data_IF_599100836021
#
_entry.id   IF_599100836021
#
_cell.length_a   1.000
_cell.length_b   1.000
_cell.length_c   1.000
_cell.angle_alpha   90.00
_cell.angle_beta   90.00
_cell.angle_gamma   90.00
#
_symmetry.space_group_name_H-M   'P 1'
#
loop_
_entity.id
_entity.type
_entity.pdbx_description
1 polymer ?
#
# COMPACT_ATOMS: atom_id res chain seq x y z
N UNK A 1 74.59 -7.67 19.32
CA UNK A 1 73.75 -6.44 18.49
C UNK A 1 73.33 -6.98 17.14
N UNK A 2 71.87 -6.84 16.81
CA UNK A 2 70.69 -6.45 17.09
C UNK A 2 69.62 -6.66 17.12
N UNK A 3 68.61 -7.25 17.33
CA UNK A 3 67.33 -6.68 17.92
C UNK A 3 65.93 -7.16 17.09
N UNK A 4 65.53 -7.86 17.18
CA UNK A 4 64.01 -8.21 16.92
C UNK A 4 63.21 -6.90 16.95
N UNK A 5 62.41 -6.19 15.66
CA UNK A 5 60.99 -5.94 16.52
C UNK A 5 60.29 -5.93 15.31
N UNK A 6 59.36 -7.23 15.29
CA UNK A 6 57.91 -6.90 14.32
C UNK A 6 57.49 -6.08 14.95
N UNK A 7 56.62 -4.88 14.20
CA UNK A 7 55.96 -3.76 14.70
C UNK A 7 55.26 -4.01 13.20
N UNK A 8 53.69 -4.94 13.26
CA UNK A 8 52.69 -5.08 12.77
C UNK A 8 51.83 -3.81 13.58
N UNK A 9 51.80 -2.65 13.06
CA UNK A 9 51.01 -1.92 13.38
C UNK A 9 49.65 -2.30 13.15
N UNK A 10 49.08 -2.63 13.53
CA UNK A 10 46.91 -2.63 13.36
C UNK A 10 46.92 -1.09 13.13
N UNK A 11 46.77 -0.26 12.20
CA UNK A 11 46.19 1.01 11.81
C UNK A 11 44.70 1.01 11.92
N UNK A 12 44.01 1.32 12.79
CA UNK A 12 42.53 1.69 12.94
C UNK A 12 42.56 3.43 12.04
N UNK A 13 42.89 3.40 11.00
CA UNK A 13 43.27 4.83 10.88
C UNK A 13 41.96 5.93 11.39
N UNK A 14 41.78 6.22 12.03
CA UNK A 14 40.41 7.16 12.48
C UNK A 14 40.68 8.56 11.49
N UNK A 15 40.62 8.24 10.55
CA UNK A 15 40.72 9.54 9.93
C UNK A 15 39.53 10.45 9.92
N UNK A 16 39.70 11.38 10.76
CA UNK A 16 39.06 12.67 11.39
C UNK A 16 38.37 14.06 10.42
N UNK A 17 39.25 14.03 9.41
CA UNK A 17 39.78 15.19 8.76
C UNK A 17 40.19 15.29 7.21
N UNK A 18 39.46 16.16 6.37
CA UNK A 18 39.55 15.80 4.92
C UNK A 18 40.65 16.68 4.40
N UNK A 19 41.26 16.76 3.06
CA UNK A 19 42.05 17.53 2.37
C UNK A 19 42.00 19.32 3.02
N UNK A 20 40.42 19.53 2.75
CA UNK A 20 40.11 21.10 3.16
C UNK A 20 40.52 21.47 4.70
N UNK A 21 40.86 20.17 5.73
CA UNK A 21 40.94 20.43 7.58
C UNK A 21 39.41 20.35 7.80
N UNK A 22 38.47 19.95 7.13
CA UNK A 22 36.93 19.99 7.81
C UNK A 22 36.85 18.04 7.89
N UNK A 23 35.80 18.04 9.03
CA UNK A 23 35.28 16.71 9.14
C UNK A 23 35.14 15.95 7.92
N UNK A 24 35.31 14.50 7.92
CA UNK A 24 34.86 13.42 6.83
C UNK A 24 33.43 13.09 7.48
N UNK A 25 33.06 12.28 5.95
CA UNK A 25 31.35 11.90 6.34
C UNK A 25 31.93 10.70 6.07
N UNK A 26 31.51 9.45 6.82
CA UNK A 26 31.08 8.09 6.32
C UNK A 26 29.97 7.96 5.58
N UNK A 27 30.13 7.19 4.68
CA UNK A 27 28.96 7.06 3.70
C UNK A 27 29.50 5.32 3.12
N UNK A 28 28.24 4.86 2.73
CA UNK A 28 28.16 3.49 1.88
C UNK A 28 27.96 3.40 0.47
N UNK A 29 28.78 2.91 -0.29
CA UNK A 29 28.39 2.94 -1.49
C UNK A 29 27.65 1.56 -1.86
N UNK A 30 26.27 2.03 -3.04
CA UNK A 30 25.57 1.03 -3.62
C UNK A 30 25.62 0.59 -5.24
N UNK A 31 27.20 0.67 -5.37
CA UNK A 31 27.67 0.19 -7.18
C UNK A 31 27.28 -0.90 -6.92
N UNK A 32 27.56 -2.05 -8.11
CA UNK A 32 27.53 -2.89 -8.46
C UNK A 32 28.64 -3.81 -7.65
N UNK A 33 29.93 -2.82 -8.13
CA UNK A 33 31.17 -2.93 -7.87
C UNK A 33 31.36 -3.41 -6.21
N UNK A 34 31.17 -2.68 -5.32
CA UNK A 34 30.93 -2.27 -4.23
C UNK A 34 30.15 -2.43 -3.27
N UNK A 35 29.22 -2.85 -3.29
CA UNK A 35 27.86 -3.27 -2.56
C UNK A 35 27.79 -3.05 -1.14
N UNK A 36 27.22 -1.87 -0.47
CA UNK A 36 27.42 -1.93 1.05
C UNK A 36 28.68 -1.99 1.55
N UNK A 37 29.54 -1.52 1.06
CA UNK A 37 31.31 -1.17 1.37
C UNK A 37 31.05 0.03 1.47
N UNK A 38 31.63 1.04 3.04
CA UNK A 38 31.69 1.89 3.53
C UNK A 38 33.23 2.54 3.41
N UNK A 39 33.02 4.05 3.24
CA UNK A 39 34.04 4.65 2.82
C UNK A 39 33.89 5.67 3.50
N UNK A 40 35.21 7.21 3.32
CA UNK A 40 34.93 7.99 4.16
C UNK A 40 35.37 9.32 2.80
N UNK A 41 34.42 10.07 3.21
CA UNK A 41 34.04 11.23 1.62
C UNK A 41 34.30 12.80 2.42
N UNK A 42 35.11 13.71 2.07
CA UNK A 42 34.56 15.37 1.94
C UNK A 42 33.28 15.22 2.54
N UNK A 43 32.97 16.23 3.69
CA UNK A 43 31.32 16.13 4.05
C UNK A 43 30.85 16.74 3.06
N UNK A 44 31.79 18.07 1.80
CA UNK A 44 30.79 18.91 0.90
C UNK A 44 30.74 17.72 -0.57
N UNK A 45 31.19 16.67 -0.22
CA UNK A 45 31.26 15.57 -1.32
C UNK A 45 29.34 15.26 -1.74
N UNK A 46 29.35 15.68 -3.05
CA UNK A 46 27.82 16.05 -3.52
C UNK A 46 28.32 15.12 -4.47
N UNK A 47 27.66 13.40 -5.25
CA UNK A 47 28.02 13.25 -6.55
C UNK A 47 26.65 14.17 -7.39
N UNK A 48 25.90 14.33 -7.35
CA UNK A 48 24.89 15.26 -8.00
C UNK A 48 24.95 16.55 -8.40
N UNK A 49 25.99 17.36 -8.02
CA UNK A 49 26.84 18.52 -7.95
C UNK A 49 28.16 18.49 -8.77
N UNK A 50 28.31 19.65 -9.59
CA UNK A 50 29.49 20.08 -9.96
C UNK A 50 30.29 20.64 -8.69
N UNK A 51 30.08 20.88 -7.43
CA UNK A 51 30.50 21.26 -6.03
C UNK A 51 30.85 19.20 -5.59
N UNK A 52 31.41 19.34 -6.41
CA UNK A 52 32.54 18.03 -5.38
C UNK A 52 33.40 18.94 -4.68
N UNK A 53 33.28 18.81 -2.75
CA UNK A 53 34.70 19.23 -2.50
C UNK A 53 36.25 18.60 -2.68
N UNK A 54 36.93 18.40 -1.79
CA UNK A 54 38.77 18.61 -2.00
C UNK A 54 38.88 16.63 -2.72
N UNK A 55 37.63 16.03 -2.86
CA UNK A 55 37.54 14.66 -3.53
C UNK A 55 38.60 13.73 -2.73
N UNK A 56 38.54 14.11 -1.24
CA UNK A 56 38.78 13.30 -0.38
C UNK A 56 38.18 11.94 -0.65
N UNK A 57 38.89 10.86 -0.53
CA UNK A 57 38.28 9.51 -0.37
C UNK A 57 39.22 8.52 -0.23
N UNK A 58 38.77 7.69 0.86
CA UNK A 58 39.25 6.44 1.27
C UNK A 58 37.90 5.50 1.58
N UNK A 59 38.68 4.11 1.59
CA UNK A 59 37.74 2.72 2.14
C UNK A 59 37.89 2.54 3.36
N UNK A 60 37.04 2.05 4.35
CA UNK A 60 36.86 2.04 5.70
C UNK A 60 37.10 0.74 5.95
N UNK A 61 36.12 -0.21 4.73
CA UNK A 61 36.17 -1.86 4.94
C UNK A 61 37.16 -2.17 3.70
N UNK A 62 37.40 -3.25 4.08
CA UNK A 62 38.05 -4.27 3.32
C UNK A 62 37.36 -4.65 2.15
N UNK A 63 38.21 -4.98 0.82
CA UNK A 63 37.09 -5.12 -0.44
C UNK A 63 36.60 -6.32 -0.45
N UNK A 64 35.94 -6.58 -0.73
CA UNK A 64 34.74 -7.72 -0.76
C UNK A 64 35.54 -8.94 -1.64
N UNK A 65 34.85 -9.98 -1.39
CA UNK A 65 35.03 -11.49 -1.89
C UNK A 65 33.92 -11.53 -3.47
N UNK A 66 34.28 -12.45 -4.30
CA UNK A 66 33.48 -12.21 -5.72
C UNK A 66 32.09 -12.43 -4.80
N UNK A 67 32.01 -13.61 -4.24
CA UNK A 67 30.75 -14.13 -3.60
C UNK A 67 29.89 -13.18 -2.87
N UNK A 68 30.26 -12.70 -1.73
CA UNK A 68 29.96 -11.17 -1.56
C UNK A 68 29.21 -10.31 -2.30
N UNK A 69 29.91 -10.18 -3.18
CA UNK A 69 29.67 -8.85 -4.26
C UNK A 69 28.04 -9.70 -4.51
N UNK A 70 28.22 -10.76 -5.35
CA UNK A 70 27.49 -11.20 -5.83
C UNK A 70 25.87 -11.09 -5.25
N UNK A 71 26.05 -12.00 -3.83
CA UNK A 71 24.82 -11.85 -3.32
C UNK A 71 24.35 -10.73 -3.04
N UNK A 72 25.07 -9.83 -2.36
CA UNK A 72 24.81 -8.50 -1.84
C UNK A 72 23.99 -7.92 -2.62
N UNK A 73 24.60 -7.83 -4.10
CA UNK A 73 23.87 -7.31 -5.43
C UNK A 73 22.38 -7.99 -5.52
N UNK A 74 22.44 -9.42 -5.91
CA UNK A 74 20.97 -10.25 -5.90
C UNK A 74 20.21 -9.76 -4.75
N UNK A 75 20.60 -9.42 -3.24
CA UNK A 75 19.55 -9.31 -2.64
C UNK A 75 19.54 -7.75 -2.56
N UNK A 76 19.83 -7.02 -2.98
CA UNK A 76 19.41 -5.29 -3.46
C UNK A 76 18.88 -5.47 -4.39
N UNK A 77 18.73 -6.37 -5.78
CA UNK A 77 17.78 -6.64 -6.70
C UNK A 77 16.44 -7.16 -6.13
N UNK A 78 16.31 -8.11 -5.38
CA UNK A 78 15.36 -8.53 -4.80
C UNK A 78 14.13 -7.77 -3.99
N UNK A 79 15.31 -7.05 -3.46
CA UNK A 79 14.53 -5.84 -2.47
C UNK A 79 13.79 -4.09 -3.21
N UNK A 80 14.48 -4.21 -4.16
CA UNK A 80 13.72 -3.49 -5.22
C UNK A 80 12.76 -3.72 -5.75
N UNK A 81 12.99 -5.17 -6.31
CA UNK A 81 11.66 -5.74 -6.82
C UNK A 81 10.22 -5.89 -5.88
N UNK A 82 10.56 -6.48 -4.67
CA UNK A 82 9.88 -7.08 -3.63
C UNK A 82 9.20 -5.53 -3.04
N UNK A 83 9.94 -4.07 -2.54
CA UNK A 83 9.27 -3.14 -2.49
C UNK A 83 8.03 -2.33 -3.75
N UNK A 84 8.64 -2.78 -5.23
CA UNK A 84 7.50 -2.37 -6.18
C UNK A 84 6.61 -3.47 -5.87
N UNK A 85 6.50 -4.22 -5.79
CA UNK A 85 5.17 -5.54 -5.85
C UNK A 85 4.42 -4.69 -4.50
N UNK A 86 4.92 -4.90 -3.46
CA UNK A 86 3.98 -4.25 -2.30
C UNK A 86 3.62 -2.92 -2.15
N UNK A 87 4.43 -1.99 -3.24
CA UNK A 87 3.63 -0.59 -3.47
C UNK A 87 2.54 -1.32 -5.00
N UNK A 88 2.43 -2.28 -5.57
CA UNK A 88 1.33 -2.24 -6.38
C UNK A 88 0.43 -2.73 -6.13
N UNK A 89 0.51 -3.74 -4.48
CA UNK A 89 -0.56 -3.86 -4.00
C UNK A 89 -1.15 -2.96 -3.25
N UNK A 90 -0.41 -2.44 -2.63
CA UNK A 90 -0.77 -1.05 -1.77
C UNK A 90 -2.07 -0.66 -2.85
N UNK A 91 -1.94 -0.21 -3.97
CA UNK A 91 -2.56 0.62 -5.02
C UNK A 91 -3.64 -0.22 -4.93
N UNK A 92 -3.73 -1.57 -5.72
CA UNK A 92 -5.12 -2.67 -5.51
C UNK A 92 -5.94 -2.80 -3.88
N UNK A 93 -5.30 -2.91 -3.24
CA UNK A 93 -5.96 -2.34 -1.66
C UNK A 93 -6.58 -0.99 -1.96
N UNK A 94 -6.43 0.19 -2.12
CA UNK A 94 -7.32 1.12 -1.79
C UNK A 94 -7.96 1.36 -3.19
N UNK A 95 -7.93 1.14 -4.67
CA UNK A 95 -8.61 0.72 -5.67
C UNK A 95 -10.04 -0.03 -4.85
N UNK A 96 -9.92 -1.51 -4.36
CA UNK A 96 -10.58 -2.19 -3.84
C UNK A 96 -11.15 -1.64 -3.07
N UNK A 97 -10.61 -0.96 -1.88
CA UNK A 97 -11.62 -0.68 -0.78
C UNK A 97 -12.81 0.81 -1.60
N UNK A 98 -12.52 1.77 -2.33
CA UNK A 98 -12.64 2.39 -3.10
C UNK A 98 -14.02 1.88 -3.97
N UNK A 99 -14.15 0.79 -4.33
CA UNK A 99 -14.85 0.09 -5.01
C UNK A 99 -15.97 -0.57 -4.36
N UNK A 100 -15.42 -1.19 -2.89
CA UNK A 100 -16.19 -1.63 -1.78
C UNK A 100 -16.79 -0.95 -1.20
N UNK A 101 -16.79 0.53 -1.34
CA UNK A 101 -17.49 1.77 -0.76
C UNK A 101 -18.88 2.31 -1.52
N UNK A 102 -18.14 2.07 -2.99
CA UNK A 102 -19.02 2.48 -3.85
C UNK A 102 -20.32 1.27 -4.12
N UNK A 103 -19.49 -0.32 -3.46
CA UNK A 103 -21.04 -0.98 -3.95
C UNK A 103 -21.37 -0.97 -2.68
N UNK A 104 -21.32 -0.83 -1.47
CA UNK A 104 -21.89 -0.50 -0.08
C UNK A 104 -23.45 0.28 -0.18
N UNK A 105 -22.86 1.46 -1.08
CA UNK A 105 -23.76 3.18 -1.06
C UNK A 105 -25.12 2.30 -2.10
N UNK A 106 -24.05 1.65 -3.26
CA UNK A 106 -25.29 0.65 -4.29
C UNK A 106 -26.34 -0.50 -3.62
N UNK A 107 -25.76 -1.15 -2.58
CA UNK A 107 -26.52 -2.46 -1.81
C UNK A 107 -27.70 -1.32 -1.07
N UNK A 108 -27.10 -0.35 -0.17
CA UNK A 108 -28.15 0.30 0.45
C UNK A 108 -28.83 1.03 -0.09
N UNK A 109 -29.07 1.53 -1.28
CA UNK A 109 -29.72 1.94 -2.54
C UNK A 109 -31.33 1.12 -2.85
N UNK A 110 -30.25 -0.19 -3.11
CA UNK A 110 -31.20 -1.09 -2.99
C UNK A 110 -31.90 -1.68 -2.04
N UNK A 111 -31.48 -1.63 -0.78
CA UNK A 111 -32.42 -2.11 0.15
C UNK A 111 -33.75 -1.16 0.81
N UNK A 112 -33.12 0.29 0.24
CA UNK A 112 -34.04 1.00 0.34
C UNK A 112 -35.55 1.07 -0.71
N UNK A 113 -34.79 0.92 -1.65
CA UNK A 113 -36.00 0.22 -2.79
C UNK A 113 -37.03 -0.58 -2.50
N UNK A 114 -36.21 -2.25 -1.73
CA UNK A 114 -36.91 -2.97 -1.70
C UNK A 114 -37.87 -2.74 -0.46
N UNK A 115 -37.35 -1.53 0.40
CA UNK A 115 -38.46 -1.58 1.75
C UNK A 115 -39.95 -0.55 1.24
N UNK A 116 -39.13 0.02 0.28
CA UNK A 116 -40.39 1.16 -0.32
C UNK A 116 -41.79 0.26 -1.23
N UNK A 117 -40.68 -1.21 -1.89
CA UNK A 117 -42.14 -1.56 -2.70
C UNK A 117 -42.52 -2.93 -1.55
N UNK A 118 -41.96 -3.01 -0.90
CA UNK A 118 -42.49 -4.16 0.03
C UNK A 118 -43.81 -3.49 0.90
N UNK A 119 -43.56 -1.95 0.97
CA UNK A 119 -44.74 -1.18 1.60
C UNK A 119 -45.90 -1.14 0.92
N UNK A 120 -45.49 -0.87 -0.19
CA UNK A 120 -46.63 -0.38 -1.36
C UNK A 120 -46.93 -1.71 -1.53
N UNK A 121 -46.40 -3.05 -1.53
CA UNK A 121 -47.57 -4.40 -1.89
C UNK A 121 -48.49 -4.62 -0.94
N UNK A 122 -47.90 -3.81 0.87
CA UNK A 122 -48.58 -4.83 2.13
C UNK A 122 -49.68 -3.31 1.68
N UNK A 123 -49.87 -1.97 1.63
CA UNK A 123 -51.04 -1.38 0.60
C UNK A 123 -51.77 -1.87 0.01
N UNK A 124 -51.50 -1.93 -1.13
CA UNK A 124 -52.07 -2.81 -2.09
C UNK A 124 -52.75 -3.77 -1.63
N UNK A 125 -52.44 -4.87 -1.05
CA UNK A 125 -52.90 -5.86 -0.72
C UNK A 125 -54.22 -5.30 0.78
N UNK A 126 -53.84 -4.39 1.06
CA UNK A 126 -54.79 -4.08 2.46
C UNK A 126 -55.83 -3.26 1.23
N UNK A 127 -55.54 -2.95 0.49
CA UNK A 127 -56.80 -1.75 -0.41
C UNK A 127 -57.42 -3.23 -1.46
N UNK A 128 -57.41 -4.36 -2.38
CA UNK A 128 -57.54 -5.12 -2.73
C UNK A 128 -58.44 -6.13 -1.37
N UNK A 129 -58.04 -6.44 -0.49
CA UNK A 129 -58.85 -6.85 1.08
C UNK A 129 -60.55 -6.02 0.84
N UNK A 130 -60.26 -4.60 0.93
CA UNK A 130 -61.18 -3.60 0.92
C UNK A 130 -62.17 -3.53 -0.12
N UNK A 131 -61.44 -4.11 -1.40
CA UNK A 131 -62.06 -3.71 -2.54
C UNK A 131 -63.01 -5.55 -2.61
N UNK A 132 -62.84 -6.45 -2.53
CA UNK A 132 -62.98 -7.13 -2.57
C UNK A 132 -64.06 -7.78 -1.10
N UNK A 133 -64.29 -7.04 0.09
CA UNK A 133 -65.45 -6.87 0.96
C UNK A 133 -66.48 -6.18 0.44
N UNK A 134 -66.23 -5.15 -0.24
CA UNK A 134 -66.99 -4.14 -0.95
C UNK A 134 -68.01 -5.31 -1.66
N UNK A 135 -67.36 -5.40 -2.68
CA UNK A 135 -67.66 -6.37 -3.73
C UNK A 135 -68.41 -7.67 -3.03
N UNK A 136 -68.45 -8.11 -2.60
CA UNK A 136 -69.03 -9.33 -1.73
C UNK A 136 -70.27 -8.98 -1.18
N UNK A 137 -70.00 -8.07 -0.18
CA UNK A 137 -71.59 -6.95 0.34
C UNK A 137 -72.85 -6.71 -0.85
N UNK A 138 -72.06 -6.10 -1.92
CA UNK A 138 -72.98 -5.68 -2.89
C UNK A 138 -73.29 -6.78 -3.69
N UNK A 139 -72.70 -8.12 -4.15
CA UNK A 139 -72.82 -9.12 -4.89
C UNK A 139 -73.86 -9.76 -3.57
N UNK A 140 -74.04 -9.98 -2.09
CA UNK A 140 -74.83 -10.41 -1.44
C UNK A 140 -76.50 -9.29 -1.40
N UNK A 141 -76.04 -8.23 -1.57
CA UNK A 141 -77.52 -7.30 -1.56
C UNK A 141 -78.07 -7.52 -2.92
N UNK A 142 -77.44 -8.06 -3.81
CA UNK A 142 -78.20 -8.15 -5.31
C UNK A 142 -79.33 -9.59 -5.02
N UNK A 143 -78.42 -10.41 -4.54
CA UNK A 143 -79.44 -11.65 -4.28
C UNK A 143 -80.21 -11.62 -3.58
N UNK A 144 -80.37 -10.86 -2.22
CA UNK A 144 -81.45 -10.60 -2.19
C UNK A 144 -82.26 -9.56 -2.16
N UNK A 145 -82.31 -8.60 -2.98
CA UNK A 145 -83.26 -7.71 -3.78
C UNK A 145 -83.92 -8.53 -5.09
N UNK A 146 -83.12 -9.45 -5.63
CA UNK A 146 -83.50 -10.57 -6.48
C UNK A 146 -84.21 -11.64 -6.30
N UNK A 147 -83.59 -12.03 -4.91
CA UNK A 147 -84.52 -13.20 -4.50
C UNK A 147 -85.77 -13.01 -3.76
N UNK A 148 -86.15 -11.53 -3.33
CA UNK A 148 -87.64 -11.01 -3.24
C UNK A 148 -88.21 -11.01 -4.75
N UNK A 149 -88.24 -10.30 -5.60
CA UNK A 149 -88.47 -10.25 -6.72
C UNK A 149 -89.02 -11.04 -7.54
N UNK A 150 -88.45 -12.45 -7.41
CA UNK A 150 -89.05 -13.99 -7.67
C UNK A 150 -89.71 -14.53 -7.28
N UNK A 151 -90.52 -13.99 -6.36
CA UNK A 151 -91.60 -15.27 -5.13
C UNK A 151 -92.32 -14.16 -5.52
#
# INVERSE_FOLDING_TARGET
MSSNSSNSTNNSFTFRVCKCGIPVATKTSWTTQNPGRRFVTCKFYNPDSMMSGCNFFRWIDDDMTNWQRHVINRLVMENKCLKNEVRRQDRGIDENSSDHEAMEVYVEKLENKCNMLTNEVEVLKSEKKKVKLVLGCVIFLLFIVYGKLGM
#
